data_IF_984140323964
#
_entry.id   IF_984140323964
#
_cell.length_a   1.000
_cell.length_b   1.000
_cell.length_c   1.000
_cell.angle_alpha   90.00
_cell.angle_beta   90.00
_cell.angle_gamma   90.00
#
_symmetry.space_group_name_H-M   'P 1'
#
loop_
_entity.id
_entity.type
_entity.pdbx_description
1 polymer ?
#
# COMPACT_ATOMS: atom_id res chain seq x y z
N UNK A 1 -18.25 -15.58 50.29
CA UNK A 1 -17.21 -14.61 49.38
C UNK A 1 -15.84 -15.62 49.22
N UNK A 2 -15.20 -15.84 50.14
CA UNK A 2 -13.84 -16.23 50.21
C UNK A 2 -13.13 -17.59 49.56
N UNK A 3 -14.27 -18.50 50.39
CA UNK A 3 -14.13 -19.60 49.67
C UNK A 3 -14.94 -19.89 48.43
N UNK A 4 -15.42 -19.47 48.08
CA UNK A 4 -15.86 -19.59 46.26
C UNK A 4 -14.52 -18.77 45.12
N UNK A 5 -14.33 -17.54 45.66
CA UNK A 5 -13.43 -17.30 44.73
C UNK A 5 -12.00 -18.19 44.82
N UNK A 6 -11.86 -18.90 46.00
CA UNK A 6 -10.45 -20.23 45.66
C UNK A 6 -10.95 -21.33 44.39
N UNK A 7 -12.49 -21.96 45.15
CA UNK A 7 -12.89 -22.56 43.97
C UNK A 7 -12.76 -22.34 42.28
N UNK A 8 -13.08 -20.99 42.20
CA UNK A 8 -13.26 -20.22 40.46
C UNK A 8 -11.41 -20.11 40.57
N UNK A 9 -10.52 -19.90 41.07
CA UNK A 9 -9.64 -19.51 40.60
C UNK A 9 -8.77 -20.71 40.46
N UNK A 10 -9.25 -21.93 41.45
CA UNK A 10 -8.52 -23.40 40.76
C UNK A 10 -8.80 -23.66 39.67
N UNK A 11 -10.36 -23.62 39.68
CA UNK A 11 -10.34 -24.21 37.94
C UNK A 11 -10.01 -23.00 36.93
N UNK A 12 -10.16 -22.03 36.74
CA UNK A 12 -9.01 -21.19 35.66
C UNK A 12 -7.78 -21.73 35.85
N UNK A 13 -7.45 -21.90 36.46
CA UNK A 13 -6.08 -22.44 36.86
C UNK A 13 -5.73 -23.70 36.09
N UNK A 14 -6.75 -24.61 36.53
CA UNK A 14 -6.81 -26.11 35.54
C UNK A 14 -7.18 -25.89 34.32
N UNK A 15 -7.76 -25.02 33.26
CA UNK A 15 -8.19 -24.90 32.35
C UNK A 15 -7.06 -24.05 31.74
N UNK A 16 -6.46 -22.98 32.31
CA UNK A 16 -5.20 -22.17 31.95
C UNK A 16 -3.91 -23.49 31.44
N UNK A 17 -3.42 -24.25 32.73
CA UNK A 17 -2.71 -25.49 33.02
C UNK A 17 -3.33 -26.24 31.06
N UNK A 18 -4.46 -26.78 31.33
CA UNK A 18 -4.85 -27.82 29.96
C UNK A 18 -4.69 -27.31 28.89
N UNK A 19 -5.21 -25.92 28.85
CA UNK A 19 -5.09 -25.48 27.22
C UNK A 19 -4.01 -24.64 27.11
N UNK A 20 -3.16 -24.34 28.25
CA UNK A 20 -1.35 -23.81 27.80
C UNK A 20 -1.03 -24.64 27.27
N UNK A 21 -0.92 -26.18 28.25
CA UNK A 21 0.56 -26.80 27.78
C UNK A 21 0.51 -27.78 26.66
N UNK A 22 -1.14 -27.74 25.93
CA UNK A 22 -1.22 -28.36 24.54
C UNK A 22 -1.47 -27.13 23.68
N UNK A 23 -1.75 -26.29 24.02
CA UNK A 23 -1.96 -24.68 22.55
C UNK A 23 -1.16 -24.48 22.09
N UNK A 24 -0.06 -23.88 23.17
CA UNK A 24 1.22 -23.19 22.93
C UNK A 24 2.53 -23.94 22.05
N UNK A 25 2.53 -25.51 22.09
CA UNK A 25 3.08 -26.29 21.65
C UNK A 25 2.62 -26.50 20.33
N UNK A 26 1.30 -26.88 19.92
CA UNK A 26 0.87 -26.86 18.46
C UNK A 26 0.63 -25.42 18.11
N UNK A 27 0.19 -24.42 18.46
CA UNK A 27 -0.09 -23.35 17.83
C UNK A 27 1.73 -23.09 17.05
N UNK A 28 2.78 -23.06 18.27
CA UNK A 28 4.04 -23.00 17.74
C UNK A 28 4.55 -23.93 16.68
N UNK A 29 3.90 -25.25 16.74
CA UNK A 29 4.31 -26.06 15.78
C UNK A 29 3.88 -25.96 14.63
N UNK A 30 2.83 -25.20 14.60
CA UNK A 30 1.87 -25.02 13.28
C UNK A 30 2.35 -23.79 13.14
N UNK A 31 2.38 -22.88 13.65
CA UNK A 31 3.27 -21.31 12.95
C UNK A 31 4.59 -21.60 12.73
N UNK A 32 5.68 -22.72 13.01
CA UNK A 32 6.62 -23.41 12.63
C UNK A 32 6.46 -24.41 11.22
N UNK A 33 5.45 -24.10 10.72
CA UNK A 33 5.39 -24.52 8.85
C UNK A 33 5.32 -23.30 8.19
N UNK A 34 7.38 -23.10 8.40
CA UNK A 34 7.74 -22.12 7.29
C UNK A 34 7.17 -22.40 5.92
N UNK A 35 7.36 -23.77 5.74
CA UNK A 35 6.87 -23.78 4.31
C UNK A 35 5.75 -23.27 3.33
N UNK A 36 4.57 -23.53 4.05
CA UNK A 36 3.72 -23.03 3.74
C UNK A 36 3.19 -21.59 4.15
N UNK A 37 3.48 -20.91 5.19
CA UNK A 37 3.83 -19.67 5.32
C UNK A 37 4.44 -18.60 4.32
N UNK A 38 5.87 -19.15 4.06
CA UNK A 38 6.83 -18.69 2.62
C UNK A 38 5.91 -18.83 1.73
N UNK A 39 5.74 -19.85 1.17
CA UNK A 39 4.40 -19.88 -0.03
C UNK A 39 3.53 -19.26 -0.17
N UNK A 40 2.87 -18.93 0.89
CA UNK A 40 1.64 -17.90 1.37
C UNK A 40 2.24 -16.55 0.92
N UNK A 41 3.40 -16.22 1.94
CA UNK A 41 3.86 -14.91 1.44
C UNK A 41 4.64 -14.64 0.23
N UNK A 42 5.28 -15.62 -0.23
CA UNK A 42 5.45 -15.27 -1.90
C UNK A 42 4.48 -14.92 -2.98
N UNK A 43 3.65 -16.34 -2.62
CA UNK A 43 2.59 -16.15 -4.09
C UNK A 43 1.96 -14.25 -3.29
N UNK A 44 1.77 -13.62 -2.56
CA UNK A 44 1.18 -12.51 -2.02
C UNK A 44 2.34 -11.52 -2.08
N UNK A 45 3.23 -11.40 -2.42
CA UNK A 45 4.36 -10.61 -2.71
C UNK A 45 4.08 -10.67 -4.15
N UNK A 46 3.97 -11.78 -5.02
CA UNK A 46 4.10 -11.77 -6.55
C UNK A 46 3.06 -11.29 -6.92
N UNK A 47 2.22 -11.30 -6.53
CA UNK A 47 0.48 -10.75 -6.51
C UNK A 47 0.52 -9.40 -6.38
N UNK A 48 1.20 -8.85 -5.63
CA UNK A 48 1.55 -7.58 -4.78
C UNK A 48 2.14 -6.46 -6.05
N UNK A 49 3.18 -7.50 -6.39
CA UNK A 49 4.03 -7.00 -7.42
C UNK A 49 3.40 -6.61 -9.02
N UNK A 50 2.57 -7.82 -9.21
CA UNK A 50 1.67 -7.31 -10.56
C UNK A 50 0.67 -6.34 -10.51
N UNK A 51 -0.22 -6.34 -9.25
CA UNK A 51 -0.65 -5.02 -9.20
C UNK A 51 -0.33 -3.75 -8.94
N UNK A 52 1.05 -3.92 -8.16
CA UNK A 52 1.93 -2.09 -8.10
C UNK A 52 2.20 -1.90 -9.61
N UNK A 53 2.91 -3.45 -10.64
CA UNK A 53 3.66 -2.96 -12.09
C UNK A 53 2.01 -2.23 -12.98
N UNK A 54 0.52 -2.98 -12.85
CA UNK A 54 -0.23 -2.42 -13.64
C UNK A 54 -0.95 -1.12 -13.23
N UNK A 55 -0.81 -0.57 -11.74
CA UNK A 55 -0.94 0.48 -11.02
C UNK A 55 -0.14 1.50 -11.83
N UNK A 56 1.27 0.97 -12.56
CA UNK A 56 2.70 2.00 -12.34
C UNK A 56 2.32 2.42 -13.85
N UNK A 57 1.76 1.49 -14.62
CA UNK A 57 1.69 1.30 -15.87
C UNK A 57 0.11 2.45 -16.04
N UNK A 58 -0.73 2.22 -15.68
CA UNK A 58 -1.93 3.02 -15.67
C UNK A 58 -1.47 4.35 -15.57
N UNK A 59 -0.88 4.69 -14.18
CA UNK A 59 -0.32 6.22 -14.32
C UNK A 59 0.71 6.45 -14.93
N UNK A 60 2.03 5.87 -16.03
CA UNK A 60 2.13 6.42 -16.68
C UNK A 60 1.42 6.67 -18.04
N UNK A 61 0.45 5.99 -18.58
CA UNK A 61 -0.14 6.16 -19.23
C UNK A 61 -1.21 7.85 -19.35
N UNK A 62 -0.86 7.87 -18.13
CA UNK A 62 -2.25 8.73 -17.94
C UNK A 62 -1.17 10.01 -18.24
N UNK A 63 -0.08 10.25 -16.99
CA UNK A 63 0.49 11.08 -17.09
C UNK A 63 1.25 11.18 -18.46
N UNK A 64 1.88 10.71 -19.60
CA UNK A 64 1.72 10.66 -21.25
C UNK A 64 0.42 11.81 -21.68
N UNK A 65 -0.65 11.22 -21.37
CA UNK A 65 -1.92 12.16 -21.92
C UNK A 65 -2.00 13.41 -21.15
N UNK A 66 -1.52 13.64 -20.08
CA UNK A 66 -0.80 15.42 -19.46
C UNK A 66 -0.37 16.33 -20.18
N UNK A 67 0.97 15.26 -20.38
CA UNK A 67 2.01 15.69 -20.75
C UNK A 67 1.42 16.08 -22.09
N UNK A 68 0.98 15.41 -23.07
CA UNK A 68 0.48 15.68 -24.52
C UNK A 68 -0.23 17.15 -24.37
N UNK A 69 -1.27 17.06 -23.61
CA UNK A 69 -2.00 18.21 -23.31
C UNK A 69 -1.74 19.15 -22.93
N UNK A 70 -0.46 19.11 -21.95
CA UNK A 70 0.35 20.22 -22.04
C UNK A 70 1.20 21.01 -23.04
N UNK A 71 1.45 20.26 -23.65
CA UNK A 71 2.60 20.39 -24.74
C UNK A 71 1.61 21.32 -25.98
N UNK A 72 0.40 20.93 -26.31
CA UNK A 72 -0.41 20.90 -27.03
C UNK A 72 -1.57 22.56 -26.77
N UNK A 73 -1.73 22.99 -25.52
CA UNK A 73 -1.94 23.85 -24.76
C UNK A 73 -0.99 25.46 -24.58
N UNK A 74 -0.85 26.36 -25.42
CA UNK A 74 0.15 27.21 -25.05
C UNK A 74 -0.48 28.34 -24.32
N UNK A 75 0.53 29.28 -23.55
CA UNK A 75 -0.03 29.84 -22.13
C UNK A 75 -1.04 30.60 -22.51
N UNK A 76 -1.41 31.58 -23.70
CA UNK A 76 -2.25 32.45 -24.45
C UNK A 76 -3.58 31.46 -24.17
N UNK A 77 -3.67 29.96 -24.24
CA UNK A 77 -5.09 29.46 -24.55
C UNK A 77 -5.59 29.63 -23.08
N UNK A 78 -7.21 30.24 -23.52
CA UNK A 78 -8.05 29.62 -22.18
C UNK A 78 -8.17 28.36 -21.66
N UNK A 79 -7.95 27.27 -22.18
CA UNK A 79 -8.21 25.61 -20.98
C UNK A 79 -6.71 25.72 -20.52
N UNK A 80 -5.59 27.08 -20.56
CA UNK A 80 -4.41 26.81 -19.65
C UNK A 80 -4.40 26.73 -18.61
N UNK A 81 -5.37 27.16 -17.74
CA UNK A 81 -5.71 27.19 -16.13
C UNK A 81 -6.71 25.91 -15.87
N UNK A 82 -6.84 25.33 -16.73
CA UNK A 82 -7.41 23.98 -16.49
C UNK A 82 -6.24 22.72 -16.26
N UNK A 83 -5.03 22.70 -17.70
CA UNK A 83 -4.02 22.14 -17.15
C UNK A 83 -3.59 22.43 -16.41
N UNK A 84 -3.07 23.78 -15.73
CA UNK A 84 -2.12 24.33 -14.62
C UNK A 84 -2.62 23.00 -13.45
N UNK A 85 -4.40 23.73 -13.39
CA UNK A 85 -4.87 22.53 -12.00
C UNK A 85 -4.59 21.17 -12.21
N UNK A 86 -5.02 20.51 -13.27
CA UNK A 86 -4.53 18.94 -13.96
C UNK A 86 -3.00 18.82 -13.08
N UNK A 87 -2.15 19.92 -13.84
CA UNK A 87 -0.42 19.16 -13.05
C UNK A 87 -0.83 19.61 -11.50
N UNK A 88 -1.08 20.60 -10.72
CA UNK A 88 -1.04 20.61 -9.78
C UNK A 88 -1.86 19.51 -8.69
N UNK A 89 -2.49 18.54 -9.35
CA UNK A 89 -2.92 17.13 -8.99
C UNK A 89 -2.08 15.79 -9.38
N UNK A 90 -1.49 16.14 -10.19
CA UNK A 90 -0.05 14.96 -10.23
C UNK A 90 0.89 14.91 -9.19
N UNK A 91 1.20 13.64 -9.13
CA UNK A 91 2.30 13.44 -8.13
C UNK A 91 3.36 14.51 -8.06
N UNK A 92 4.31 14.87 -7.02
CA UNK A 92 5.18 15.65 -6.91
C UNK A 92 6.60 14.64 -7.52
N UNK A 93 6.82 14.03 -7.92
CA UNK A 93 7.81 13.21 -8.60
C UNK A 93 7.70 13.29 -10.66
N UNK A 94 6.43 13.46 -10.69
CA UNK A 94 5.79 13.91 -11.60
C UNK A 94 5.54 15.07 -12.49
N UNK A 95 5.52 16.36 -11.80
CA UNK A 95 5.33 17.86 -11.29
C UNK A 95 6.44 18.03 -11.73
N UNK A 96 7.67 17.61 -10.97
CA UNK A 96 9.04 18.07 -11.37
C UNK A 96 9.75 17.78 -12.40
N UNK A 97 9.50 16.65 -13.05
CA UNK A 97 9.78 16.33 -14.49
C UNK A 97 8.84 16.71 -15.57
N UNK A 98 7.85 17.58 -15.35
CA UNK A 98 6.92 18.74 -16.33
C UNK A 98 7.43 20.36 -15.69
N UNK A 99 7.83 20.67 -14.66
CA UNK A 99 7.97 21.63 -14.75
C UNK A 99 9.16 22.13 -15.20
N UNK A 100 10.66 21.43 -15.33
CA UNK A 100 11.58 21.40 -16.21
C UNK A 100 11.48 21.88 -17.78
N UNK A 101 10.45 21.50 -18.43
CA UNK A 101 10.05 21.63 -19.82
C UNK A 101 9.65 23.08 -19.83
N UNK A 102 8.69 24.05 -18.85
CA UNK A 102 7.96 25.26 -19.09
C UNK A 102 8.76 26.02 -18.91
N UNK A 103 9.83 26.32 -18.11
CA UNK A 103 11.39 27.42 -18.26
C UNK A 103 11.61 27.96 -19.60
N UNK A 104 11.64 26.46 -20.67
CA UNK A 104 12.25 26.38 -21.79
C UNK A 104 11.12 27.66 -23.01
N UNK A 105 9.74 27.92 -22.77
CA UNK A 105 8.87 28.91 -23.05
C UNK A 105 9.04 30.21 -22.92
N UNK A 106 9.71 30.37 -21.82
CA UNK A 106 9.72 32.14 -20.84
C UNK A 106 10.87 32.82 -22.36
N UNK A 107 11.01 32.08 -23.11
CA UNK A 107 12.23 33.02 -24.20
C UNK A 107 11.86 33.22 -25.26
N UNK A 108 10.83 33.06 -25.89
CA UNK A 108 9.98 33.74 -27.00
C UNK A 108 8.88 33.79 -27.07
#
# INVERSE_FOLDING_TARGET
>A
GIAAANTWGLFLLVLLLGYGLVEIPRSHWNGAKKGYLLMKTYFKAAKLMTEKADAEETLEDVMEEVRKVNECIKYNHPLRKCVDTILKKCPAEYQEKMGRNMDDYEDF
#
